data_IF_472633463115
#
_entry.id   IF_472633463115
#
_cell.length_a   1.000
_cell.length_b   1.000
_cell.length_c   1.000
_cell.angle_alpha   90.00
_cell.angle_beta   90.00
_cell.angle_gamma   90.00
#
_symmetry.space_group_name_H-M   'P 1'
#
loop_
_entity.id
_entity.type
_entity.pdbx_description
1 polymer ?
#
# COMPACT_ATOMS: atom_id res chain seq x y z
N UNK A 1 17.32 -7.83 -15.84
CA UNK A 1 16.20 -6.71 -16.98
C UNK A 1 15.76 -5.63 -15.94
N UNK A 2 15.04 -4.39 -15.65
CA UNK A 2 14.21 -3.17 -14.79
C UNK A 2 13.65 -4.30 -13.92
N UNK A 3 12.93 -5.07 -14.19
CA UNK A 3 12.04 -5.59 -13.50
C UNK A 3 12.74 -6.81 -12.83
N UNK A 4 13.51 -7.09 -13.11
CA UNK A 4 13.83 -8.41 -12.08
C UNK A 4 14.91 -7.60 -11.13
N UNK A 5 15.65 -6.41 -11.75
CA UNK A 5 16.49 -5.53 -10.12
C UNK A 5 15.38 -5.15 -9.16
N UNK A 6 14.11 -4.36 -9.86
CA UNK A 6 13.21 -4.56 -8.83
C UNK A 6 12.82 -4.90 -7.72
N UNK A 7 12.73 -6.81 -8.20
CA UNK A 7 12.36 -7.57 -7.82
C UNK A 7 13.64 -8.03 -6.73
N UNK A 8 15.17 -8.14 -7.28
CA UNK A 8 16.28 -8.12 -6.26
C UNK A 8 15.40 -7.81 -4.63
N UNK A 9 14.71 -6.49 -4.57
CA UNK A 9 14.11 -6.30 -3.31
C UNK A 9 13.70 -6.91 -2.26
N UNK A 10 14.95 -7.04 -0.96
CA UNK A 10 14.72 -8.33 0.22
C UNK A 10 13.53 -8.81 0.39
N UNK A 11 12.03 -7.64 0.60
CA UNK A 11 10.90 -7.90 0.67
C UNK A 11 9.84 -8.53 -0.43
N UNK A 12 10.38 -8.73 -1.80
CA UNK A 12 9.86 -9.01 -2.88
C UNK A 12 9.68 -10.67 -2.58
N UNK A 13 8.60 -11.06 -2.39
CA UNK A 13 8.53 -12.67 -2.48
C UNK A 13 7.31 -13.12 -3.48
N UNK A 14 6.95 -14.07 -3.91
CA UNK A 14 6.10 -14.72 -4.66
C UNK A 14 4.89 -14.68 -4.31
N UNK A 15 3.78 -14.34 -5.27
CA UNK A 15 2.80 -13.77 -4.88
C UNK A 15 1.90 -14.88 -4.10
N UNK A 16 1.55 -14.29 -2.83
CA UNK A 16 0.76 -15.69 -1.82
C UNK A 16 2.02 -16.14 -1.06
N UNK A 17 3.49 -15.76 -0.82
CA UNK A 17 4.39 -16.63 0.21
C UNK A 17 3.90 -15.13 1.13
N UNK A 18 3.61 -15.81 2.40
CA UNK A 18 2.89 -14.96 3.60
C UNK A 18 4.35 -14.80 4.20
N UNK A 19 5.54 -15.07 3.60
CA UNK A 19 6.84 -15.09 4.22
C UNK A 19 7.40 -13.42 3.81
N UNK A 20 7.04 -12.67 2.81
CA UNK A 20 7.07 -11.14 2.60
C UNK A 20 6.36 -10.79 2.82
N UNK A 21 6.30 -9.16 2.92
CA UNK A 21 5.86 -7.86 3.16
C UNK A 21 5.13 -7.67 1.75
N UNK A 22 6.19 -7.26 0.40
CA UNK A 22 6.23 -7.01 -0.95
C UNK A 22 6.22 -8.28 -1.69
N UNK A 23 5.29 -8.13 -3.16
CA UNK A 23 4.84 -9.15 -4.03
C UNK A 23 5.81 -8.88 -5.41
N UNK A 24 6.55 -9.84 -5.71
CA UNK A 24 7.66 -9.55 -7.20
C UNK A 24 6.49 -8.83 -8.39
N UNK A 25 6.93 -8.45 -9.20
CA UNK A 25 6.66 -8.26 -10.18
C UNK A 25 6.23 -9.10 -11.55
N UNK A 26 5.43 -9.58 -11.86
CA UNK A 26 5.45 -10.97 -12.40
C UNK A 26 5.36 -10.27 -13.95
N UNK A 27 5.90 -10.95 -14.89
CA UNK A 27 6.06 -10.47 -16.32
C UNK A 27 4.78 -11.45 -17.13
N UNK A 28 3.61 -10.92 -16.39
CA UNK A 28 2.30 -12.02 -16.83
C UNK A 28 1.85 -11.41 -18.28
N UNK A 29 0.53 -12.07 -18.42
CA UNK A 29 -0.01 -11.76 -19.51
C UNK A 29 -0.76 -10.12 -19.34
N UNK A 30 -0.42 -9.47 -18.45
CA UNK A 30 -1.02 -8.10 -17.95
C UNK A 30 -0.66 -7.28 -18.16
N UNK A 31 1.02 -7.41 -17.82
CA UNK A 31 2.45 -6.77 -17.66
C UNK A 31 2.57 -6.70 -19.08
N UNK A 32 2.51 -7.80 -19.98
CA UNK A 32 2.94 -7.20 -21.50
C UNK A 32 2.12 -7.01 -22.29
N UNK A 33 0.30 -7.13 -22.02
CA UNK A 33 -0.64 -5.92 -22.77
C UNK A 33 -0.13 -4.46 -22.41
N UNK A 34 -0.07 -4.30 -20.94
CA UNK A 34 0.18 -2.83 -20.74
C UNK A 34 1.35 -2.18 -21.26
N UNK A 35 2.33 -2.78 -21.63
CA UNK A 35 3.87 -2.39 -21.98
C UNK A 35 3.51 -2.31 -23.50
N UNK A 36 2.44 -3.25 -24.03
CA UNK A 36 2.12 -3.14 -25.38
C UNK A 36 1.12 -1.96 -26.13
N UNK A 37 0.20 -1.65 -24.81
CA UNK A 37 -0.71 -0.62 -25.00
C UNK A 37 0.29 1.16 -24.85
N UNK A 38 1.99 1.01 -24.67
CA UNK A 38 2.55 2.13 -24.57
C UNK A 38 3.74 1.69 -25.72
N UNK A 39 3.15 0.43 -26.68
CA UNK A 39 4.28 0.59 -27.94
C UNK A 39 5.78 0.09 -27.44
N UNK A 40 5.48 -0.80 -26.23
CA UNK A 40 6.91 -1.35 -25.48
C UNK A 40 6.94 -2.84 -25.32
N UNK A 41 7.85 -3.63 -25.16
CA UNK A 41 8.05 -4.74 -25.09
C UNK A 41 8.83 -4.90 -23.76
N UNK A 42 9.01 -6.41 -23.59
CA UNK A 42 9.96 -6.45 -22.52
C UNK A 42 11.29 -6.71 -22.57
N UNK A 43 11.83 -6.60 -23.97
CA UNK A 43 13.07 -5.94 -24.65
C UNK A 43 13.15 -4.68 -24.65
N UNK A 44 11.84 -3.99 -24.34
CA UNK A 44 11.99 -2.07 -24.69
C UNK A 44 13.34 -1.58 -23.76
N UNK A 45 14.36 -1.03 -24.04
CA UNK A 45 15.01 -0.01 -23.42
C UNK A 45 14.34 1.64 -23.16
N UNK A 46 13.57 1.81 -22.01
CA UNK A 46 13.16 3.26 -21.88
C UNK A 46 14.22 4.40 -22.03
N UNK A 47 13.56 5.10 -22.31
CA UNK A 47 14.85 6.10 -22.25
C UNK A 47 15.13 6.90 -20.48
N UNK A 48 16.27 7.36 -19.95
CA UNK A 48 16.43 7.44 -18.51
C UNK A 48 15.23 8.24 -17.98
N UNK A 49 14.24 8.76 -17.20
CA UNK A 49 13.47 8.92 -16.42
C UNK A 49 11.97 8.98 -16.97
N UNK A 50 11.90 7.77 -18.00
CA UNK A 50 10.68 7.82 -18.56
C UNK A 50 10.29 6.59 -17.32
N UNK A 51 8.45 6.63 -17.19
CA UNK A 51 7.63 6.28 -16.19
C UNK A 51 6.81 5.27 -16.83
N UNK A 52 6.83 3.57 -16.79
CA UNK A 52 6.41 3.04 -17.78
C UNK A 52 5.48 2.28 -16.54
N UNK A 53 4.32 2.09 -16.87
CA UNK A 53 3.00 1.46 -16.37
C UNK A 53 2.98 0.24 -16.53
N UNK A 54 3.37 -1.36 -15.50
CA UNK A 54 2.74 -2.35 -15.60
C UNK A 54 1.41 -2.88 -15.46
N UNK A 55 0.92 -1.69 -14.81
CA UNK A 55 -0.64 -2.44 -14.42
C UNK A 55 -1.40 -1.25 -14.28
N UNK A 56 -2.65 -1.64 -13.97
CA UNK A 56 -3.84 -0.37 -14.30
C UNK A 56 -4.04 -0.35 -12.85
N UNK A 57 -4.29 -1.59 -12.22
CA UNK A 57 -4.44 -1.50 -10.67
C UNK A 57 -2.95 -1.46 -10.12
N UNK A 58 -3.10 -0.68 -8.76
CA UNK A 58 -2.11 -0.73 -7.70
C UNK A 58 -2.54 -1.49 -6.76
N UNK A 59 -2.13 -2.75 -6.43
CA UNK A 59 -2.13 -3.45 -5.46
C UNK A 59 -1.16 -4.26 -5.15
N UNK A 60 -1.30 -4.66 -4.01
CA UNK A 60 0.09 -5.49 -3.68
C UNK A 60 0.60 -6.84 -4.47
N UNK A 61 -0.14 -7.70 -5.06
CA UNK A 61 -0.48 -8.99 -5.84
C UNK A 61 0.17 -8.07 -7.41
N UNK A 62 -0.07 -7.04 -7.55
CA UNK A 62 0.51 -6.97 -8.84
C UNK A 62 1.96 -6.31 -8.90
N UNK A 63 2.31 -6.69 -7.85
CA UNK A 63 3.88 -5.93 -6.96
C UNK A 63 3.77 -3.97 -7.05
N UNK A 64 3.02 -3.66 -6.74
CA UNK A 64 2.88 -2.27 -6.58
C UNK A 64 3.85 -2.04 -5.24
N UNK A 65 4.46 -0.73 -5.53
CA UNK A 65 5.14 -0.48 -3.94
C UNK A 65 4.19 0.29 -3.06
N UNK A 66 4.55 -0.04 -1.42
CA UNK A 66 3.73 0.48 -0.94
C UNK A 66 4.44 1.61 0.22
N UNK A 67 4.27 2.47 -0.02
CA UNK A 67 5.09 4.16 0.49
C UNK A 67 3.93 4.15 2.23
N UNK A 68 5.31 4.15 3.31
CA UNK A 68 4.59 5.42 4.85
C UNK A 68 4.25 6.32 4.46
N UNK A 69 3.35 6.78 4.41
CA UNK A 69 2.81 8.53 4.28
C UNK A 69 2.26 8.66 5.54
N UNK A 70 2.46 8.47 6.57
CA UNK A 70 2.26 8.69 7.75
C UNK A 70 2.47 10.32 8.75
N UNK A 71 3.30 10.23 8.47
CA UNK A 71 4.07 11.40 8.83
C UNK A 71 3.97 12.38 8.07
N UNK A 72 3.61 12.50 6.32
CA UNK A 72 3.26 13.57 5.58
C UNK A 72 1.80 13.84 5.25
N UNK A 73 0.77 13.10 5.95
CA UNK A 73 -0.72 13.07 5.86
C UNK A 73 -0.89 14.31 6.09
N UNK A 74 -1.89 15.13 5.90
CA UNK A 74 -2.60 16.12 6.28
C UNK A 74 -3.16 16.23 7.65
N UNK A 75 -2.98 16.56 8.62
CA UNK A 75 -3.98 16.21 10.15
C UNK A 75 -5.61 16.15 9.74
N UNK A 76 -6.03 16.71 8.66
CA UNK A 76 -7.44 17.14 8.47
C UNK A 76 -7.93 15.79 8.12
N UNK A 77 -6.98 15.06 7.28
CA UNK A 77 -7.32 13.71 6.76
C UNK A 77 -7.27 12.50 7.88
N UNK A 78 -6.27 12.72 8.91
CA UNK A 78 -6.04 11.83 10.38
C UNK A 78 -7.34 12.46 11.37
N UNK A 79 -7.91 13.53 11.58
CA UNK A 79 -9.62 13.57 11.83
C UNK A 79 -10.08 13.00 11.22
N UNK A 80 -10.70 12.75 9.85
CA UNK A 80 -11.29 11.96 9.25
C UNK A 80 -11.65 10.58 9.60
N UNK A 81 -10.53 10.20 9.44
CA UNK A 81 -10.31 8.39 9.95
C UNK A 81 -10.55 8.57 11.24
N UNK A 82 -10.59 9.45 11.76
CA UNK A 82 -10.34 9.04 13.55
C UNK A 82 -11.97 8.86 13.69
N UNK A 83 -12.82 9.94 12.92
CA UNK A 83 -14.08 10.29 13.00
C UNK A 83 -14.63 8.40 12.59
N UNK A 84 -14.43 8.41 11.25
CA UNK A 84 -14.97 7.13 10.59
C UNK A 84 -14.87 5.74 11.67
N UNK A 85 -13.41 6.03 12.43
CA UNK A 85 -13.05 4.83 13.31
C UNK A 85 -14.39 4.49 13.80
N UNK A 86 -14.26 5.87 14.68
CA UNK A 86 -15.50 6.28 16.01
C UNK A 86 -16.46 5.67 15.74
N UNK A 87 -17.34 6.31 14.55
CA UNK A 87 -18.33 6.17 14.29
C UNK A 87 -18.38 4.31 13.71
N UNK A 88 -17.53 3.67 13.60
CA UNK A 88 -17.75 2.23 13.25
C UNK A 88 -17.53 1.65 14.32
N UNK A 89 -17.15 1.76 15.43
CA UNK A 89 -16.91 1.12 16.83
C UNK A 89 -15.83 -0.18 16.71
N UNK A 90 -15.37 -0.10 15.87
CA UNK A 90 -13.92 -1.27 15.76
C UNK A 90 -13.08 -0.76 16.03
N UNK A 91 -12.56 -1.60 17.34
CA UNK A 91 -11.08 -1.15 17.96
C UNK A 91 -9.58 -1.43 16.75
N UNK A 92 -10.25 -2.07 16.00
CA UNK A 92 -9.14 -1.79 14.59
C UNK A 92 -9.72 -2.12 13.61
N UNK A 93 -9.47 -1.02 12.48
CA UNK A 93 -9.93 -1.15 10.79
C UNK A 93 -8.76 0.13 10.21
N UNK A 94 -8.80 -0.92 9.02
CA UNK A 94 -8.18 -0.33 7.79
C UNK A 94 -9.52 0.51 6.95
N UNK A 95 -8.85 1.55 6.64
CA UNK A 95 -9.67 2.53 5.86
C UNK A 95 -9.12 2.93 4.28
N UNK A 96 -10.03 1.65 3.48
CA UNK A 96 -9.27 2.25 2.19
C UNK A 96 -9.86 3.48 1.71
N UNK A 97 -8.96 4.60 1.38
CA UNK A 97 -9.22 5.86 1.35
C UNK A 97 -8.10 6.31 -0.49
N UNK A 98 -9.01 6.98 -1.39
CA UNK A 98 -8.17 7.34 -2.26
C UNK A 98 -8.75 8.90 -2.27
N UNK A 99 -7.23 9.56 -2.68
CA UNK A 99 -7.26 10.95 -2.37
C UNK A 99 -6.41 11.00 -3.66
N UNK A 100 -5.81 12.36 -4.20
CA UNK A 100 -5.22 12.94 -5.14
C UNK A 100 -3.92 12.85 -4.30
N UNK A 101 -3.70 13.86 -3.53
CA UNK A 101 -2.13 13.73 -2.61
C UNK A 101 -3.03 13.88 -0.90
N UNK A 102 -2.52 12.87 -0.24
CA UNK A 102 -2.36 12.81 0.91
C UNK A 102 -2.35 14.01 1.60
N UNK A 103 -1.52 15.07 1.46
CA UNK A 103 -0.43 15.84 2.63
C UNK A 103 -1.60 16.90 2.08
N UNK A 104 -2.43 17.19 1.57
CA UNK A 104 -3.33 18.18 1.03
C UNK A 104 -4.72 18.10 2.08
N UNK A 105 -5.67 18.70 2.72
CA UNK A 105 -6.81 18.16 3.45
C UNK A 105 -7.78 17.23 2.27
N UNK A 106 -8.38 16.73 2.96
CA UNK A 106 -9.64 15.94 1.53
C UNK A 106 -10.86 17.01 1.94
N UNK A 107 -11.28 18.07 2.19
CA UNK A 107 -11.86 19.26 2.12
C UNK A 107 -11.53 19.89 0.58
N UNK A 108 -10.31 20.13 0.00
CA UNK A 108 -9.92 21.19 -0.97
C UNK A 108 -9.48 19.63 -2.68
N UNK A 109 -9.52 18.94 -2.48
CA UNK A 109 -9.17 17.96 -3.69
C UNK A 109 -10.96 16.32 -3.34
N UNK A 110 -10.77 16.35 -4.52
CA UNK A 110 -11.58 14.86 -4.84
C UNK A 110 -11.27 13.72 -4.15
N UNK A 111 -12.01 13.27 -3.40
CA UNK A 111 -11.66 12.08 -2.58
C UNK A 111 -12.64 11.20 -1.86
N UNK A 112 -12.56 9.95 -1.57
CA UNK A 112 -13.53 9.25 -1.67
C UNK A 112 -13.05 7.73 -0.15
N UNK A 113 -13.71 7.68 0.20
CA UNK A 113 -13.72 6.32 1.51
C UNK A 113 -14.28 5.31 0.30
N UNK A 114 -13.60 3.84 0.27
CA UNK A 114 -13.87 2.94 -0.49
C UNK A 114 -14.23 1.73 -0.52
N UNK A 115 -13.66 1.51 1.06
CA UNK A 115 -13.53 0.44 2.19
C UNK A 115 -13.47 0.61 3.35
N UNK A 116 -13.99 -0.29 4.02
CA UNK A 116 -13.21 -0.21 5.97
C UNK A 116 -13.32 -2.19 5.81
N UNK A 117 -12.09 -1.87 6.76
CA UNK A 117 -11.49 -3.37 6.56
C UNK A 117 -11.51 -3.66 8.47
N UNK A 118 -12.44 -4.89 8.54
CA UNK A 118 -12.26 -5.16 10.19
C UNK A 118 -10.74 -5.58 10.44
N UNK A 119 -10.35 -6.28 9.06
CA UNK A 119 -9.00 -7.45 9.39
C UNK A 119 -8.61 -6.73 8.72
N UNK A 120 -7.93 -5.14 8.58
CA UNK A 120 -6.52 -4.71 8.06
C UNK A 120 -5.11 -5.76 7.74
N UNK A 121 -4.13 -5.54 6.55
CA UNK A 121 -3.57 -6.18 6.42
C UNK A 121 -2.25 -5.32 6.70
N UNK A 122 -1.56 -5.61 8.55
CA UNK A 122 -0.72 -4.65 8.87
C UNK A 122 0.86 -4.80 8.44
N UNK A 123 0.72 -6.28 8.02
CA UNK A 123 2.63 -6.02 7.92
C UNK A 123 3.17 -5.27 6.98
N UNK A 124 2.11 -4.62 5.97
CA UNK A 124 2.72 -3.95 4.94
C UNK A 124 2.86 -2.36 5.73
N UNK A 125 2.34 -2.25 6.72
CA UNK A 125 2.53 -0.66 7.58
C UNK A 125 4.04 -0.79 8.22
N UNK A 126 4.27 -2.31 8.23
CA UNK A 126 5.68 -2.48 9.34
C UNK A 126 7.03 -2.69 8.61
N UNK A 127 6.76 -3.05 7.31
CA UNK A 127 7.61 -3.58 6.03
C UNK A 127 7.36 -2.39 4.72
N UNK A 128 6.96 -0.97 4.68
CA UNK A 128 6.81 -0.57 2.82
C UNK A 128 8.29 -0.75 2.38
N UNK A 129 7.86 -0.44 1.06
CA UNK A 129 9.27 -0.33 0.17
C UNK A 129 9.93 0.83 0.36
N UNK A 130 9.20 1.95 0.72
CA UNK A 130 9.88 3.24 0.86
C UNK A 130 8.82 4.04 2.13
N UNK A 131 9.97 4.73 2.62
CA UNK A 131 8.82 5.51 3.69
C UNK A 131 9.09 5.54 4.95
N UNK A 132 8.50 5.86 6.11
CA UNK A 132 8.59 5.29 7.42
C UNK A 132 7.78 4.34 7.51
N UNK A 133 8.60 2.99 8.52
CA UNK A 133 7.70 2.33 9.07
C UNK A 133 6.57 2.48 10.10
N UNK A 134 5.55 1.67 10.29
CA UNK A 134 4.93 2.40 10.93
C UNK A 134 4.79 0.85 12.04
N UNK A 135 4.60 0.88 13.56
CA UNK A 135 4.81 -0.28 14.04
C UNK A 135 3.24 -0.58 15.13
N UNK A 136 2.31 -0.55 13.56
CA UNK A 136 0.62 -1.05 13.49
C UNK A 136 0.57 -2.55 14.71
N UNK A 137 1.37 -3.49 13.92
CA UNK A 137 1.33 -4.94 14.93
C UNK A 137 1.58 -4.64 16.24
N UNK A 138 3.10 -3.92 16.68
CA UNK A 138 3.22 -3.83 18.26
C UNK A 138 2.09 -2.81 19.03
N UNK A 139 1.58 -2.05 18.76
CA UNK A 139 0.41 -1.12 18.99
C UNK A 139 -1.08 -1.79 19.05
N UNK A 140 -1.21 -3.23 18.15
CA UNK A 140 -1.71 -4.03 18.21
C UNK A 140 -2.06 -5.15 19.69
N UNK A 141 -0.38 -5.36 19.20
CA UNK A 141 -0.61 -6.63 20.50
C UNK A 141 -0.36 -5.67 21.77
N UNK A 142 -0.04 -4.54 22.15
CA UNK A 142 -0.08 -3.72 23.59
C UNK A 142 -2.18 -3.84 23.77
N UNK A 143 -2.53 -3.11 22.80
CA UNK A 143 -4.08 -3.92 23.10
C UNK A 143 -4.79 -4.92 23.57
N UNK A 144 -3.83 -5.67 23.04
CA UNK A 144 -4.36 -7.01 23.25
C UNK A 144 -3.92 -7.40 24.55
N UNK A 145 -2.52 -7.33 25.04
CA UNK A 145 -1.96 -7.34 26.36
C UNK A 145 -2.79 -6.54 27.37
N UNK A 146 -3.68 -5.11 27.28
CA UNK A 146 -4.30 -4.48 28.06
C UNK A 146 -5.78 -5.10 28.00
N UNK A 147 -6.40 -6.12 27.33
CA UNK A 147 -7.72 -6.34 27.09
C UNK A 147 -7.67 -7.73 28.20
N UNK A 148 -6.76 -8.14 27.88
CA UNK A 148 -6.32 -9.52 28.58
C UNK A 148 -5.64 -9.67 29.97
N UNK A 149 -5.19 -8.38 30.29
CA UNK A 149 -4.91 -8.19 31.71
C UNK A 149 -5.76 -7.64 32.85
N UNK A 150 -7.01 -7.58 32.00
CA UNK A 150 -8.42 -6.80 33.06
C UNK A 150 -9.47 -8.34 33.20
N UNK A 151 -8.84 -9.73 32.48
CA UNK A 151 -9.85 -10.54 32.78
C UNK A 151 -9.39 -11.90 33.59
#
# INVERSE_FOLDING_TARGET
>A
MLIESKNEHPFRGDPGDRSYTLHKILADTTVIQRLADQGLTLDSVPEIGTVVYLNKLVTLVSGADVIGCTSVAHPANWLLFMDIARIFGSPLIGIDFICQDITIPYTEQETAVLELNSKPYIDMHVYPSEGEADPAALRVWDMVEEMTSRS
#
